data_IF_841588693414
#
_entry.id   IF_841588693414
#
_cell.length_a   1.000
_cell.length_b   1.000
_cell.length_c   1.000
_cell.angle_alpha   90.00
_cell.angle_beta   90.00
_cell.angle_gamma   90.00
#
_symmetry.space_group_name_H-M   'P 1'
#
loop_
_entity.id
_entity.type
_entity.pdbx_description
1 polymer ?
#
# COMPACT_ATOMS: atom_id res chain seq x y z
N UNK A 1 -16.28 -7.66 7.72
CA UNK A 1 -15.27 -8.73 8.78
C UNK A 1 -13.73 -9.26 7.64
N UNK A 2 -14.52 -9.74 6.92
CA UNK A 2 -13.76 -10.67 5.90
C UNK A 2 -13.26 -9.50 4.77
N UNK A 3 -14.26 -8.69 3.97
CA UNK A 3 -13.94 -7.73 3.16
C UNK A 3 -12.80 -6.69 3.40
N UNK A 4 -12.76 -6.07 4.87
CA UNK A 4 -11.91 -5.58 5.52
C UNK A 4 -10.48 -6.02 5.86
N UNK A 5 -10.21 -7.46 5.69
CA UNK A 5 -8.80 -8.29 5.12
C UNK A 5 -9.08 -8.00 4.13
N UNK A 6 -9.72 -8.50 3.17
CA UNK A 6 -9.46 -8.61 1.63
C UNK A 6 -8.71 -7.59 1.04
N UNK A 7 -9.50 -6.27 1.48
CA UNK A 7 -9.25 -4.93 1.29
C UNK A 7 -7.52 -4.46 1.44
N UNK A 8 -7.36 -5.12 3.00
CA UNK A 8 -5.81 -4.99 3.82
C UNK A 8 -4.73 -5.46 2.69
N UNK A 9 -5.05 -6.56 2.29
CA UNK A 9 -4.30 -7.94 1.61
C UNK A 9 -3.75 -7.01 -0.09
N UNK A 10 -4.91 -6.90 0.10
CA UNK A 10 -4.82 -5.91 -1.76
C UNK A 10 -4.14 -4.79 -1.80
N UNK A 11 -4.40 -3.99 -0.77
CA UNK A 11 -3.55 -2.78 -0.36
C UNK A 11 -1.97 -3.23 -0.15
N UNK A 12 -1.65 -4.18 0.94
CA UNK A 12 -0.83 -4.42 1.06
C UNK A 12 0.18 -5.17 0.01
N UNK A 13 -0.49 -5.64 -1.14
CA UNK A 13 0.30 -6.11 -1.99
C UNK A 13 0.42 -4.68 -3.41
N UNK A 14 -0.77 -3.87 -2.92
CA UNK A 14 -0.25 -2.66 -4.38
C UNK A 14 0.73 -2.21 -3.87
N UNK A 15 0.96 -1.55 -2.68
CA UNK A 15 1.97 -1.26 -2.26
C UNK A 15 3.38 -2.03 -2.39
N UNK A 16 3.31 -2.74 -2.43
CA UNK A 16 5.00 -3.37 -2.09
C UNK A 16 5.14 -3.90 -4.04
N UNK A 17 3.95 -3.79 -4.89
CA UNK A 17 4.50 -3.90 -6.45
C UNK A 17 4.57 -2.43 -7.02
N UNK A 18 4.28 -1.07 -6.55
CA UNK A 18 4.41 -0.05 -6.52
C UNK A 18 5.82 0.37 -6.18
N UNK A 19 6.31 0.29 -4.81
CA UNK A 19 7.66 0.30 -4.38
C UNK A 19 8.81 -0.48 -5.32
N UNK A 20 8.71 -1.73 -5.88
CA UNK A 20 9.20 -2.68 -6.27
C UNK A 20 9.84 -1.93 -8.12
N UNK A 21 8.15 -1.24 -8.46
CA UNK A 21 8.50 -1.10 -9.52
C UNK A 21 8.76 0.75 -9.82
N UNK A 22 8.97 1.54 -8.58
CA UNK A 22 9.52 2.79 -8.68
C UNK A 22 11.15 2.13 -8.53
N UNK A 23 11.28 1.27 -8.34
CA UNK A 23 12.76 0.87 -8.36
C UNK A 23 13.86 0.54 -9.62
N UNK A 24 12.74 -0.40 -10.07
CA UNK A 24 13.14 -0.46 -11.54
C UNK A 24 13.09 1.24 -12.57
N UNK A 25 11.66 1.76 -12.26
CA UNK A 25 11.60 3.00 -13.51
C UNK A 25 12.42 3.75 -12.63
N UNK A 26 12.87 4.01 -11.65
CA UNK A 26 13.74 5.08 -10.97
C UNK A 26 15.64 5.27 -12.11
N UNK A 27 15.63 4.08 -12.17
CA UNK A 27 17.06 3.64 -13.07
C UNK A 27 16.59 4.27 -14.94
N UNK A 28 15.58 4.48 -15.41
CA UNK A 28 15.30 5.06 -16.44
C UNK A 28 14.63 6.21 -16.71
N UNK A 29 13.51 6.43 -15.45
CA UNK A 29 13.06 7.80 -15.07
C UNK A 29 13.23 8.35 -14.16
N UNK A 30 13.36 9.00 -12.72
CA UNK A 30 13.48 9.53 -12.27
C UNK A 30 11.97 9.82 -11.59
N UNK A 31 11.32 10.70 -11.85
CA UNK A 31 9.97 11.30 -12.08
C UNK A 31 9.36 10.54 -11.45
N UNK A 32 9.00 9.63 -12.80
CA UNK A 32 7.65 8.19 -13.08
C UNK A 32 8.62 7.49 -11.60
N UNK A 33 9.65 7.39 -11.44
CA UNK A 33 9.75 6.51 -10.16
C UNK A 33 9.40 6.91 -8.60
N UNK A 34 9.27 8.74 -9.14
CA UNK A 34 9.04 9.41 -7.89
C UNK A 34 7.60 8.94 -7.12
N UNK A 35 7.02 9.03 -8.48
CA UNK A 35 5.45 9.68 -8.40
C UNK A 35 4.84 7.27 -7.77
N UNK A 36 5.74 6.11 -8.57
CA UNK A 36 5.03 5.36 -8.09
C UNK A 36 5.66 5.07 -6.97
N UNK A 37 6.59 6.02 -6.03
CA UNK A 37 6.95 5.88 -4.78
C UNK A 37 5.95 6.34 -3.52
N UNK A 38 5.39 7.64 -4.00
CA UNK A 38 3.89 8.14 -3.68
C UNK A 38 2.99 7.40 -3.57
N UNK A 39 2.98 6.67 -4.87
CA UNK A 39 1.57 5.77 -4.89
C UNK A 39 1.86 4.73 -3.65
N UNK A 40 2.86 4.32 -4.00
CA UNK A 40 3.19 3.22 -2.90
C UNK A 40 3.10 3.50 -1.41
N UNK A 41 3.33 4.52 -0.89
CA UNK A 41 3.18 5.01 0.42
C UNK A 41 1.77 5.69 0.78
N UNK A 42 1.16 5.93 -0.09
CA UNK A 42 -0.69 6.72 -0.31
C UNK A 42 -1.37 4.91 0.27
N UNK A 43 -0.69 3.71 -0.78
CA UNK A 43 -1.31 2.54 -0.42
C UNK A 43 -1.07 2.00 0.67
N UNK A 44 -0.17 1.67 1.11
CA UNK A 44 0.58 1.56 2.87
C UNK A 44 -0.22 2.24 3.71
N UNK A 45 -0.19 3.62 3.66
CA UNK A 45 -0.97 4.45 4.69
C UNK A 45 -2.32 4.12 4.73
N UNK A 46 -2.88 3.80 3.66
CA UNK A 46 -4.67 3.59 3.75
C UNK A 46 -4.60 2.30 4.12
N UNK A 47 -3.56 0.97 3.73
CA UNK A 47 -3.81 -0.09 4.17
C UNK A 47 -3.47 -0.29 6.06
N UNK A 48 -2.42 0.58 6.55
CA UNK A 48 -1.92 0.84 7.82
C UNK A 48 -3.34 1.49 8.51
N UNK A 49 -4.67 2.43 8.28
CA UNK A 49 -5.33 2.52 8.53
C UNK A 49 -6.27 1.68 9.10
N UNK A 50 -6.79 0.73 7.91
CA UNK A 50 -7.35 -0.47 7.81
C UNK A 50 -7.25 -1.76 9.12
N UNK A 51 -6.03 -1.54 8.48
CA UNK A 51 -4.60 -2.25 9.98
C UNK A 51 -5.66 -2.11 11.32
N UNK A 52 -5.31 -0.80 11.53
CA UNK A 52 -6.32 -0.16 13.12
C UNK A 52 -7.58 -0.60 13.23
N UNK A 53 -8.28 0.12 11.93
CA UNK A 53 -9.94 -0.21 12.34
C UNK A 53 -10.15 -1.40 12.87
N UNK A 54 -9.57 -2.35 11.60
CA UNK A 54 -9.64 -3.98 12.09
C UNK A 54 -9.34 -4.11 13.69
N UNK A 55 -8.22 -4.04 14.14
CA UNK A 55 -8.08 -4.14 15.59
C UNK A 55 -8.71 -3.56 16.45
N UNK A 56 -9.33 -2.68 16.06
CA UNK A 56 -11.03 -2.29 16.82
C UNK A 56 -11.98 -2.68 17.76
N UNK A 57 -12.20 -3.19 16.04
CA UNK A 57 -13.20 -4.10 15.54
C UNK A 57 -13.17 -5.50 15.86
N UNK A 58 -11.96 -6.07 16.55
CA UNK A 58 -11.16 -7.31 17.24
C UNK A 58 -11.95 -6.97 18.79
N UNK A 59 -11.27 -6.07 19.45
CA UNK A 59 -11.25 -5.15 20.18
C UNK A 59 -12.90 -5.00 21.48
N UNK A 60 -13.76 -5.04 20.36
CA UNK A 60 -15.33 -4.71 20.81
C UNK A 60 -16.13 -6.14 20.73
#
# INVERSE_FOLDING_TARGET
>A
MEELIAKIKLLGKQAANLSNQSLEVSKVNRKQGLDLMRQARDAGNQCQALIQELKRLQAS
#
